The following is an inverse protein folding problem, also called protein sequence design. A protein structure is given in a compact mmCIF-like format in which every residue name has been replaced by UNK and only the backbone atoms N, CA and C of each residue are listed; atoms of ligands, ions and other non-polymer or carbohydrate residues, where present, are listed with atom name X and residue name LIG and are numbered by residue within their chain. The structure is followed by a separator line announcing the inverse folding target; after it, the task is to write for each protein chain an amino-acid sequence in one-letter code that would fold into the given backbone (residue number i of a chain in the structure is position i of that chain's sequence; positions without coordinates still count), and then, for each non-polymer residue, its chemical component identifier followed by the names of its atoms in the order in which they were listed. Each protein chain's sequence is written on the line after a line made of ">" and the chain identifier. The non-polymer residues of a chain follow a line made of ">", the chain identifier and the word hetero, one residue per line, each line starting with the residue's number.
data_IF_748972056054
#
_entry.id   IF_748972056054
#
_cell.length_a   1.000
_cell.length_b   1.000
_cell.length_c   1.000
_cell.angle_alpha   90.00
_cell.angle_beta   90.00
_cell.angle_gamma   90.00
#
_symmetry.space_group_name_H-M   'P 1'
#
loop_
_entity.id
_entity.type
_entity.pdbx_description
1 polymer ?
#
# COMPACT_ATOMS: atom_id res chain seq x y z
N UNK A 1 38.51 9.19 5.41
CA UNK A 1 37.28 8.84 4.58
C UNK A 1 36.19 10.02 4.62
N UNK A 2 36.37 11.04 3.72
CA UNK A 2 35.18 11.72 4.27
C UNK A 2 33.89 11.69 3.61
N UNK A 3 32.88 11.88 5.17
CA UNK A 3 31.52 11.12 4.63
C UNK A 3 30.94 12.49 4.08
N UNK A 4 30.42 12.11 3.10
CA UNK A 4 29.54 13.18 2.29
C UNK A 4 28.35 14.01 3.13
N UNK A 5 28.63 15.31 3.07
CA UNK A 5 27.52 16.53 3.79
C UNK A 5 26.20 15.90 3.85
N UNK A 6 25.39 15.21 3.01
CA UNK A 6 24.11 14.81 2.87
C UNK A 6 24.00 13.19 3.20
N UNK A 7 24.55 12.40 3.58
CA UNK A 7 24.88 10.56 3.86
C UNK A 7 24.90 10.73 5.47
N UNK A 8 23.55 10.71 6.00
CA UNK A 8 23.10 10.46 7.28
C UNK A 8 23.63 9.49 8.08
N UNK A 9 23.80 8.31 7.11
CA UNK A 9 24.32 6.86 7.85
C UNK A 9 24.63 6.34 6.86
N UNK A 10 26.15 5.37 7.45
CA UNK A 10 26.60 4.23 6.35
C UNK A 10 25.80 3.87 5.63
N UNK A 11 25.85 3.57 4.24
CA UNK A 11 25.08 2.92 2.98
C UNK A 11 25.06 1.29 3.81
N UNK A 12 23.38 1.40 3.66
CA UNK A 12 22.47 0.61 4.34
C UNK A 12 22.95 -0.92 4.02
N UNK A 13 22.80 -1.43 5.17
CA UNK A 13 23.27 -2.94 4.96
C UNK A 13 22.80 -3.78 3.92
N UNK A 14 23.30 -3.98 2.87
CA UNK A 14 21.96 -4.81 1.80
C UNK A 14 21.40 -5.83 2.35
N UNK A 15 22.07 -6.87 3.55
CA UNK A 15 21.20 -7.63 4.32
C UNK A 15 19.75 -7.48 4.80
N UNK A 16 20.38 -6.23 5.32
CA UNK A 16 19.12 -5.59 5.91
C UNK A 16 18.01 -5.14 5.13
N UNK A 17 18.80 -4.76 4.20
CA UNK A 17 17.62 -3.73 2.72
C UNK A 17 16.85 -5.08 2.91
N UNK A 18 17.43 -6.03 1.99
CA UNK A 18 16.78 -7.52 1.46
C UNK A 18 16.05 -7.82 2.45
N UNK A 19 16.10 -8.46 4.06
CA UNK A 19 15.05 -8.94 4.62
C UNK A 19 13.79 -7.63 5.03
N UNK A 20 14.09 -6.45 4.90
CA UNK A 20 12.77 -5.75 4.79
C UNK A 20 12.07 -6.16 3.82
N UNK A 21 12.59 -5.90 2.16
CA UNK A 21 11.49 -5.85 1.56
C UNK A 21 11.04 -7.46 1.37
N UNK A 22 12.06 -8.85 1.58
CA UNK A 22 11.75 -9.97 1.71
C UNK A 22 10.56 -10.34 2.62
N UNK A 23 10.12 -9.74 4.19
CA UNK A 23 9.64 -9.36 4.95
C UNK A 23 8.30 -9.05 4.62
N UNK A 24 9.06 -7.64 4.04
CA UNK A 24 7.23 -6.93 3.67
C UNK A 24 6.86 -7.48 2.55
N UNK A 25 7.17 -8.39 1.38
CA UNK A 25 6.53 -9.12 0.23
C UNK A 25 5.74 -9.90 0.97
N UNK A 26 7.00 -11.05 1.53
CA UNK A 26 6.12 -11.94 2.06
C UNK A 26 4.52 -12.12 3.10
N UNK A 27 4.63 -10.86 3.78
CA UNK A 27 3.65 -10.32 4.30
C UNK A 27 2.11 -9.92 3.57
N UNK A 28 2.50 -9.04 2.41
CA UNK A 28 1.53 -8.63 1.32
C UNK A 28 1.28 -9.64 0.45
N UNK A 29 1.78 -11.09 0.21
CA UNK A 29 1.03 -12.20 -0.09
C UNK A 29 -0.03 -12.97 0.48
N UNK A 30 0.75 -12.84 2.17
CA UNK A 30 0.13 -13.48 3.24
C UNK A 30 -1.39 -12.61 2.84
N UNK A 31 -1.42 -11.43 2.98
CA UNK A 31 -2.77 -10.29 3.11
C UNK A 31 -3.42 -11.16 1.47
N UNK A 32 -2.81 -11.34 0.32
CA UNK A 32 -3.74 -11.55 -0.78
C UNK A 32 -3.94 -13.15 -1.02
N UNK A 33 -3.21 -13.62 -0.18
CA UNK A 33 -3.73 -15.13 0.17
C UNK A 33 -5.24 -15.20 1.10
N UNK A 34 -4.77 -13.97 1.94
CA UNK A 34 -6.24 -14.29 3.05
C UNK A 34 -7.31 -13.76 2.30
N UNK A 35 -7.31 -12.57 1.44
CA UNK A 35 -8.03 -11.67 0.81
C UNK A 35 -8.88 -13.03 -0.37
N UNK A 36 -7.65 -13.74 -1.03
CA UNK A 36 -9.04 -14.42 -1.89
C UNK A 36 -9.54 -15.61 -0.86
N UNK A 37 -9.29 -16.17 0.23
CA UNK A 37 -10.12 -16.75 1.02
C UNK A 37 -11.38 -16.11 1.79
N UNK A 38 -11.13 -14.78 1.88
CA UNK A 38 -11.92 -14.26 2.29
C UNK A 38 -13.14 -13.87 1.48
N UNK A 39 -14.43 -14.38 2.08
CA UNK A 39 -15.82 -14.16 1.55
C UNK A 39 -16.69 -13.24 2.16
N UNK A 40 -16.55 -12.36 0.59
CA UNK A 40 -17.54 -11.08 1.04
C UNK A 40 -18.69 -11.13 -0.35
N UNK A 41 -19.65 -10.18 -0.21
CA UNK A 41 -20.51 -10.12 -1.25
C UNK A 41 -19.73 -9.31 -1.99
N UNK A 42 -19.08 -8.24 -1.93
CA UNK A 42 -18.32 -7.54 -2.76
C UNK A 42 -17.06 -8.03 -3.63
N UNK A 43 -16.63 -9.21 -3.43
CA UNK A 43 -15.92 -10.53 -4.28
C UNK A 43 -16.41 -10.60 -5.63
N UNK A 44 -18.10 -10.85 -5.74
CA UNK A 44 -19.03 -11.02 -6.68
C UNK A 44 -19.26 -9.91 -7.57
N UNK A 45 -19.04 -8.79 -6.95
CA UNK A 45 -19.38 -7.17 -7.73
C UNK A 45 -18.38 -6.76 -8.86
N UNK A 46 -19.31 -6.05 -9.97
CA UNK A 46 -17.60 -5.65 -10.62
C UNK A 46 -16.60 -4.85 -9.96
N UNK A 47 -15.48 -5.09 -10.50
CA UNK A 47 -13.75 -4.49 -9.26
C UNK A 47 -14.00 -5.61 -8.40
N UNK A 48 -14.45 -6.18 -8.28
CA UNK A 48 -14.32 -7.00 -6.81
C UNK A 48 -13.62 -6.33 -5.84
N UNK A 49 -13.07 -6.48 -4.98
CA UNK A 49 -12.09 -6.15 -3.95
C UNK A 49 -11.18 -4.68 -4.44
N UNK A 50 -10.79 -4.75 -5.78
CA UNK A 50 -10.05 -3.85 -6.07
C UNK A 50 -10.63 -2.41 -6.26
N UNK A 51 -12.24 -2.49 -5.79
CA UNK A 51 -12.88 -1.27 -5.45
C UNK A 51 -11.94 -0.37 -3.98
N UNK A 52 -11.33 -1.30 -3.26
CA UNK A 52 -10.66 -0.98 -1.97
C UNK A 52 -9.32 -0.29 -2.53
N UNK A 53 -9.08 1.28 -1.60
CA UNK A 53 -7.87 1.39 -2.26
C UNK A 53 -6.46 1.09 -1.68
N UNK A 54 -6.70 0.28 -0.39
CA UNK A 54 -6.02 -0.43 0.17
C UNK A 54 -5.71 -2.03 -0.52
N UNK A 55 -6.83 -2.30 -1.30
CA UNK A 55 -6.25 -3.59 -2.18
C UNK A 55 -5.48 -3.16 -3.45
N UNK A 56 -5.57 -1.82 -4.16
CA UNK A 56 -4.63 -1.17 -5.32
C UNK A 56 -3.64 -1.02 -4.46
N UNK A 57 -3.78 -0.43 -3.37
CA UNK A 57 -2.46 0.07 -2.92
C UNK A 57 -1.45 -1.19 -2.68
N UNK A 58 -1.78 -2.14 -1.69
CA UNK A 58 -1.02 -3.44 -1.65
C UNK A 58 -1.02 -3.87 -2.86
N UNK A 59 -1.13 -3.60 -3.82
CA UNK A 59 -0.70 -4.46 -5.06
C UNK A 59 0.29 -3.53 -5.58
N UNK A 60 0.05 -2.45 -5.29
CA UNK A 60 1.62 -1.65 -6.09
C UNK A 60 2.85 -1.67 -5.25
N UNK A 61 2.32 -1.89 -3.67
CA UNK A 61 3.38 -2.10 -2.71
C UNK A 61 4.15 -3.83 -3.27
N UNK A 62 3.32 -4.58 -3.10
CA UNK A 62 3.48 -6.09 -3.35
C UNK A 62 4.79 -5.64 -5.24
N UNK A 63 4.25 -5.07 -6.28
CA UNK A 63 4.94 -4.75 -6.60
C UNK A 63 6.68 -3.89 -6.50
N UNK A 64 6.40 -2.99 -6.21
CA UNK A 64 7.79 -2.21 -5.57
C UNK A 64 8.28 -3.35 -4.67
N UNK A 65 8.28 -3.77 -3.51
CA UNK A 65 8.99 -4.43 -3.08
C UNK A 65 9.26 -6.21 -3.76
N UNK A 66 8.93 -6.71 -4.88
CA UNK A 66 9.44 -7.82 -5.55
C UNK A 66 10.44 -7.10 -6.41
N UNK A 67 10.06 -5.89 -7.17
CA UNK A 67 11.65 -5.30 -7.39
C UNK A 67 12.23 -5.08 -6.63
N UNK A 68 12.02 -4.53 -5.42
CA UNK A 68 12.89 -4.46 -4.47
C UNK A 68 14.30 -5.67 -4.26
N UNK A 69 12.86 -6.69 -4.24
CA UNK A 69 13.88 -8.19 -3.76
C UNK A 69 14.73 -8.46 -4.77
N UNK A 70 14.29 -7.94 -6.17
CA UNK A 70 14.96 -8.85 -7.40
C UNK A 70 16.31 -7.56 -7.12
N UNK A 71 15.91 -6.30 -7.09
CA UNK A 71 17.01 -5.34 -7.12
C UNK A 71 18.64 -5.30 -6.17
N UNK A 72 18.05 -6.06 -5.04
CA UNK A 72 19.13 -6.30 -3.61
C UNK A 72 20.02 -7.38 -4.27
N UNK A 73 18.93 -8.80 -4.60
CA UNK A 73 19.92 -9.91 -5.08
C UNK A 73 20.78 -10.02 -6.07
N UNK A 74 20.39 -8.87 -7.26
CA UNK A 74 21.05 -8.74 -8.63
C UNK A 74 22.04 -7.64 -8.32
N UNK A 75 21.84 -7.02 -7.29
CA UNK A 75 22.85 -5.34 -7.67
C UNK A 75 22.28 -4.12 -8.54
N UNK A 76 21.17 -4.75 -9.70
CA UNK A 76 20.95 -3.67 -10.57
C UNK A 76 20.17 -2.76 -10.06
N UNK A 77 21.26 -2.10 -11.20
CA UNK A 77 20.92 -0.26 -10.70
C UNK A 77 19.64 0.81 -11.19
N UNK A 78 19.27 0.28 -12.22
CA UNK A 78 17.78 0.07 -13.48
C UNK A 78 16.80 -0.28 -12.10
N UNK A 79 16.41 -1.84 -11.11
CA UNK A 79 16.01 -1.76 -10.93
C UNK A 79 15.84 -1.26 -9.41
N UNK A 80 16.76 -0.97 -9.00
CA UNK A 80 16.62 0.05 -7.88
C UNK A 80 16.26 1.65 -8.02
N UNK A 81 16.38 1.98 -9.76
CA UNK A 81 15.71 3.38 -9.76
C UNK A 81 14.41 3.17 -9.79
N UNK A 82 13.77 1.92 -10.40
CA UNK A 82 11.94 1.54 -10.50
C UNK A 82 11.54 1.46 -9.09
N UNK A 83 12.21 0.46 -8.37
CA UNK A 83 11.83 0.17 -7.03
C UNK A 83 11.01 1.96 -6.27
N UNK A 84 12.39 2.36 -6.21
CA UNK A 84 12.26 4.02 -5.79
C UNK A 84 11.19 5.26 -6.43
N UNK A 85 10.92 4.89 -7.79
CA UNK A 85 10.43 5.69 -8.24
C UNK A 85 8.81 5.57 -7.85
N UNK A 86 8.36 4.07 -7.96
CA UNK A 86 7.55 3.13 -7.58
C UNK A 86 7.06 3.62 -5.77
N UNK A 87 8.04 3.80 -4.91
CA UNK A 87 7.87 4.10 -3.65
C UNK A 87 7.50 5.66 -3.41
N UNK A 88 8.05 6.59 -4.37
CA UNK A 88 7.61 7.74 -4.17
C UNK A 88 6.36 7.87 -3.55
N UNK A 89 5.28 7.21 -4.72
CA UNK A 89 3.83 7.68 -4.39
C UNK A 89 3.46 6.47 -3.49
N UNK A 90 3.91 4.80 -3.27
CA UNK A 90 3.02 3.82 -2.83
C UNK A 90 3.31 4.26 -1.09
N UNK A 91 4.34 4.76 -0.60
CA UNK A 91 4.50 5.04 0.62
C UNK A 91 3.47 6.02 1.33
N UNK A 92 3.39 7.18 0.51
CA UNK A 92 2.88 8.28 1.22
C UNK A 92 0.95 7.52 1.27
N UNK A 93 0.41 7.04 0.17
CA UNK A 93 -0.66 6.05 0.31
C UNK A 93 -0.58 5.54 0.89
N UNK A 94 -0.41 4.25 1.29
CA UNK A 94 -0.57 3.55 2.27
C UNK A 94 -0.01 4.38 3.57
N UNK A 95 1.01 4.88 4.00
CA UNK A 95 0.71 5.92 4.90
C UNK A 95 -0.76 6.50 5.12
N UNK A 96 -1.47 6.74 4.23
CA UNK A 96 -2.56 7.79 4.10
C UNK A 96 -3.67 6.24 4.55
N UNK A 97 -3.60 5.51 3.92
CA UNK A 97 -4.75 4.16 4.28
C UNK A 97 -4.86 4.01 5.17
N UNK A 98 -3.23 3.62 6.32
CA UNK A 98 -3.17 3.23 7.34
C UNK A 98 -3.55 4.33 8.90
N UNK A 99 -3.34 5.65 8.62
CA UNK A 99 -3.66 6.83 8.82
C UNK A 99 -5.69 6.87 8.64
N UNK A 100 -5.64 6.61 7.73
CA UNK A 100 -7.42 6.74 7.43
C UNK A 100 -7.96 5.07 8.28
N UNK A 101 -8.03 4.25 8.12
CA UNK A 101 -8.09 3.20 8.64
C UNK A 101 -8.43 2.87 10.26
N UNK A 102 -7.02 3.21 10.75
CA UNK A 102 -7.08 3.15 12.10
C UNK A 102 -7.39 4.11 12.85
N UNK A 103 -7.54 4.96 12.27
CA UNK A 103 -8.14 6.35 12.82
C UNK A 103 -9.84 6.09 12.83
N UNK A 104 -10.49 5.78 11.90
CA UNK A 104 -11.71 5.38 12.20
C UNK A 104 -12.18 4.32 12.70
N UNK A 105 -10.75 3.39 12.97
CA UNK A 105 -11.17 1.85 13.67
C UNK A 105 -11.03 2.32 15.17
N UNK A 106 -10.09 3.56 15.52
CA UNK A 106 -10.15 3.89 16.92
C UNK A 106 -11.43 4.59 17.58
N UNK A 107 -11.87 5.37 16.80
CA UNK A 107 -13.01 5.97 16.92
C UNK A 107 -14.35 5.12 17.07
N UNK A 108 -14.98 4.58 15.67
CA UNK A 108 -15.92 3.30 15.88
C UNK A 108 -15.54 2.24 14.87
N UNK A 109 -14.98 0.74 15.31
CA UNK A 109 -15.00 -0.50 14.30
C UNK A 109 -16.10 -0.03 13.67
N UNK A 110 -17.42 -0.36 13.84
CA UNK A 110 -18.62 -0.60 12.99
C UNK A 110 -19.21 0.34 11.65
N UNK A 111 -18.09 1.75 11.28
CA UNK A 111 -17.74 2.30 10.48
C UNK A 111 -17.34 1.31 9.39
N UNK A 112 -16.04 0.75 9.77
CA UNK A 112 -15.56 0.05 8.63
C UNK A 112 -16.37 -1.28 8.37
N UNK A 113 -17.12 -1.96 8.88
CA UNK A 113 -17.55 -3.55 8.50
C UNK A 113 -18.75 -3.66 9.88
N UNK A 114 -19.78 -4.12 9.21
CA UNK A 114 -20.11 -4.98 10.66
C UNK A 114 -19.71 -5.99 10.97
N UNK A 115 -19.94 -6.68 12.29
CA UNK A 115 -19.69 -7.66 13.20
C UNK A 115 -19.57 -8.45 12.19
N UNK A 116 -20.14 -9.21 11.21
CA UNK A 116 -20.55 -10.36 10.27
C UNK A 116 -19.24 -10.41 10.04
N UNK A 117 -18.45 -9.55 9.01
CA UNK A 117 -17.51 -9.04 8.54
C UNK A 117 -15.91 -8.52 9.45
N UNK A 118 -15.99 -9.12 10.65
CA UNK A 118 -14.74 -8.43 11.14
C UNK A 118 -13.44 -9.81 10.89
N UNK A 119 -12.62 -9.03 10.41
CA UNK A 119 -11.26 -9.81 9.89
C UNK A 119 -10.57 -9.98 11.28
N UNK A 120 -9.74 -10.75 11.47
CA UNK A 120 -8.76 -11.06 12.08
C UNK A 120 -7.94 -10.09 12.55
N UNK A 121 -7.57 -9.50 13.74
CA UNK A 121 -6.25 -8.50 13.84
C UNK A 121 -5.02 -8.59 13.05
N UNK A 122 -4.55 -10.01 13.14
CA UNK A 122 -3.22 -10.39 12.49
C UNK A 122 -3.23 -9.61 10.85
N UNK A 123 -4.55 -10.73 10.21
CA UNK A 123 -4.74 -10.19 8.66
C UNK A 123 -4.86 -8.81 8.85
N UNK A 124 -5.56 -8.01 9.54
CA UNK A 124 -6.06 -6.25 9.67
C UNK A 124 -4.82 -5.67 9.42
N UNK A 125 -3.43 -5.66 10.15
CA UNK A 125 -2.45 -4.71 10.61
C UNK A 125 -1.54 -5.63 9.41
N UNK A 126 -2.16 -6.47 8.42
CA UNK A 126 -1.37 -6.90 7.22
C UNK A 126 -1.25 -6.41 6.24
N UNK A 127 -3.03 -5.44 6.05
CA UNK A 127 -3.80 -5.55 5.28
C UNK A 127 -3.44 -3.89 5.35
N UNK A 128 -3.93 -3.03 6.78
CA UNK A 128 -3.86 -2.14 6.95
C UNK A 128 -2.50 -0.89 7.50
N UNK A 129 -2.13 -1.85 8.26
CA UNK A 129 -0.56 -1.41 9.05
C UNK A 129 0.76 -1.50 8.01
N UNK A 130 0.84 -3.03 8.14
CA UNK A 130 2.32 -3.37 7.38
C UNK A 130 2.60 -2.89 6.43
N UNK A 131 2.35 -2.50 5.64
CA UNK A 131 2.53 -1.88 4.11
C UNK A 131 3.08 -0.50 4.54
N UNK A 132 2.19 0.35 4.83
CA UNK A 132 2.70 1.75 5.30
C UNK A 132 3.99 1.64 6.41
N UNK A 133 4.20 0.79 6.95
CA UNK A 133 5.14 0.76 7.95
C UNK A 133 6.47 0.39 7.42
N UNK A 134 6.40 -0.92 6.59
CA UNK A 134 7.80 -1.26 5.47
C UNK A 134 8.00 -0.53 4.89
N UNK A 135 6.75 0.10 3.97
CA UNK A 135 7.33 1.23 2.52
C UNK A 135 7.92 2.35 3.32
N UNK A 136 7.36 3.02 4.72
CA UNK A 136 8.03 4.45 5.28
C UNK A 136 9.49 4.00 6.10
N UNK A 137 9.93 2.21 6.50
CA UNK A 137 11.30 2.06 6.69
C UNK A 137 12.21 2.09 5.51
N UNK A 138 11.91 1.19 4.39
CA UNK A 138 12.59 1.67 3.23
C UNK A 138 12.92 3.20 2.52
N UNK A 139 11.62 3.89 2.60
CA UNK A 139 11.91 5.13 2.19
C UNK A 139 12.88 6.08 2.70
N UNK A 140 12.83 5.72 4.34
CA UNK A 140 13.73 6.57 5.18
C UNK A 140 15.02 6.21 5.44
N UNK A 141 15.12 4.93 5.57
CA UNK A 141 16.48 4.72 5.55
C UNK A 141 17.14 3.01 4.65
N UNK A 142 16.30 3.13 3.51
CA UNK A 142 17.12 2.41 2.66
C UNK A 142 17.12 2.90 1.70
N UNK A 143 16.31 4.04 0.94
CA UNK A 143 15.91 4.90 -0.28
C UNK A 143 17.21 6.17 -0.26
N UNK A 144 17.73 6.28 -1.29
CA UNK A 144 18.02 7.76 -1.31
C UNK A 144 17.12 8.94 -1.55
N UNK A 145 17.63 10.04 -0.78
CA UNK A 145 16.57 11.32 -0.54
C UNK A 145 16.28 11.51 -1.80
N UNK A 146 14.63 11.84 -1.75
CA UNK A 146 13.99 12.22 -3.60
C UNK A 146 14.09 14.04 -2.80
N UNK A 147 14.03 14.26 -4.35
CA UNK A 147 14.10 15.62 -4.24
C UNK A 147 12.79 16.09 -5.54
N UNK A 148 11.27 15.51 -5.27
CA UNK A 148 10.35 16.21 -6.13
C UNK A 148 10.05 17.59 -5.71
N UNK A 149 9.33 18.31 -6.28
CA UNK A 149 9.02 19.61 -6.31
C UNK A 149 7.64 19.56 -5.65
N UNK A 150 7.03 20.26 -4.72
CA UNK A 150 5.41 20.36 -4.35
C UNK A 150 4.69 20.19 -5.24
N UNK A 151 4.84 20.63 -6.44
CA UNK A 151 3.87 21.15 -7.60
C UNK A 151 3.93 19.95 -8.54
N UNK A 152 4.96 19.05 -8.40
CA UNK A 152 4.84 17.88 -9.35
C UNK A 152 4.57 16.59 -8.47
N UNK A 153 4.37 16.58 -7.08
CA UNK A 153 3.78 15.99 -5.89
C UNK A 153 1.89 16.06 -5.66
N UNK A 154 1.94 17.35 -5.51
CA UNK A 154 0.53 18.10 -6.12
C UNK A 154 0.26 17.36 -7.25
N UNK A 155 0.41 17.65 -8.24
CA UNK A 155 -0.06 17.04 -9.97
C UNK A 155 0.13 15.36 -9.73
N UNK A 156 0.56 14.68 -9.00
CA UNK A 156 1.21 13.38 -9.42
C UNK A 156 -0.10 12.85 -8.40
N UNK A 157 -0.31 13.43 -7.05
CA UNK A 157 -1.47 13.10 -6.32
C UNK A 157 -2.88 13.46 -7.15
N UNK A 158 -2.96 14.13 -7.19
CA UNK A 158 -4.31 14.65 -7.97
C UNK A 158 -4.80 13.47 -9.12
N UNK A 159 -3.68 13.31 -10.18
CA UNK A 159 -4.16 12.42 -11.12
C UNK A 159 -4.26 11.65 -10.50
N UNK A 160 -3.80 10.44 -9.53
CA UNK A 160 -4.32 9.45 -9.07
C UNK A 160 -5.49 9.59 -8.18
N UNK A 161 -5.65 10.29 -7.89
CA UNK A 161 -7.04 10.38 -6.95
C UNK A 161 -7.99 10.70 -7.83
N UNK A 162 -8.19 11.02 -9.45
CA UNK A 162 -8.94 11.32 -10.24
C UNK A 162 -9.15 10.28 -10.75
N UNK A 163 -7.91 9.59 -10.99
CA UNK A 163 -7.80 8.20 -11.93
C UNK A 163 -9.05 7.05 -10.56
N UNK A 164 -8.62 7.36 -9.50
CA UNK A 164 -9.44 5.92 -8.62
C UNK A 164 -10.60 6.21 -8.51
N UNK A 165 -10.90 7.81 -8.42
CA UNK A 165 -12.31 8.27 -8.68
C UNK A 165 -13.14 7.97 -9.50
N UNK A 166 -12.55 7.87 -10.97
CA UNK A 166 -12.70 7.27 -12.47
C UNK A 166 -13.08 5.98 -12.18
N UNK A 167 -12.18 5.02 -11.40
CA UNK A 167 -12.57 3.82 -11.35
C UNK A 167 -13.76 3.19 -10.41
N UNK A 168 -13.81 3.91 -9.32
CA UNK A 168 -14.82 3.89 -8.41
C UNK A 168 -16.26 4.19 -9.18
N UNK A 169 -15.99 5.28 -10.07
CA UNK A 169 -17.63 5.60 -10.68
C UNK A 169 -17.34 4.49 -11.90
N UNK A 170 -16.51 4.04 -12.06
CA UNK A 170 -17.04 2.84 -13.34
C UNK A 170 -17.66 1.60 -12.68
N UNK A 171 -17.30 1.22 -11.57
CA UNK A 171 -17.81 0.22 -10.23
C UNK A 171 -19.46 0.18 -10.08
N UNK A 172 -19.77 1.32 -9.35
CA UNK A 172 -20.96 2.15 -9.41
C UNK A 172 -21.56 2.19 -10.48
N UNK A 173 -21.51 2.50 -11.77
CA UNK A 173 -22.23 2.34 -12.85
C UNK A 173 -22.60 0.96 -13.09
N UNK A 174 -21.65 0.00 -12.89
CA UNK A 174 -22.44 -1.74 -13.18
C UNK A 174 -22.98 -1.83 -11.51
N UNK A 175 -22.82 -2.31 -10.45
CA UNK A 175 -23.47 -2.53 -9.26
C UNK A 175 -24.24 -1.62 -9.18
N UNK A 176 -24.14 -0.27 -9.18
CA UNK A 176 -25.29 0.91 -8.46
C UNK A 176 -24.91 0.58 -6.78
N UNK A 177 -24.43 0.58 -6.55
CA UNK A 177 -23.56 1.29 -5.11
C UNK A 177 -22.32 1.55 -5.28
N UNK A 178 -21.27 2.11 -4.08
CA UNK A 178 -20.10 1.98 -3.61
C UNK A 178 -19.99 1.21 -2.56
N UNK A 179 -18.35 0.64 -2.49
CA UNK A 179 -17.93 -0.38 -1.48
C UNK A 179 -18.44 -0.39 -0.09
N UNK A 180 -18.22 1.30 0.61
CA UNK A 180 -18.96 1.46 1.58
C UNK A 180 -20.21 1.53 1.92
N UNK A 181 -21.09 1.66 1.17
CA UNK A 181 -22.64 1.45 1.24
C UNK A 181 -23.09 0.18 1.22
N UNK A 182 -22.00 -1.29 0.67
CA UNK A 182 -22.55 -2.39 0.65
C UNK A 182 -22.59 -2.81 1.82
N UNK A 183 -21.75 -2.88 2.79
CA UNK A 183 -21.80 -3.31 4.01
C UNK A 183 -22.98 -2.89 4.89
N UNK A 184 -23.56 -1.41 4.70
CA UNK A 184 -24.93 -0.88 5.08
C UNK A 184 -26.02 -1.49 4.52
N UNK A 185 -25.96 -1.95 3.40
CA UNK A 185 -27.69 -2.70 2.95
C UNK A 185 -27.63 -3.79 3.30
N UNK A 186 -26.59 -4.52 3.90
CA UNK A 186 -26.37 -6.19 4.10
C UNK A 186 -26.54 -6.79 5.81
N UNK A 187 -26.79 -5.13 6.66
CA UNK A 187 -26.77 -5.02 7.82
C UNK A 187 -28.64 -4.46 8.35
#
# INVERSE_FOLDING_TARGET
>A
MSTHPQQRFASPSRSLSLLLHATGLASFLASFKHLSQYDMPIANAYGGYSQFLTILSLAVSTVTFAVAVVADLTLNSTLFSIKNKLAVVTAPVEVLVALMYWGIFAYDPQLLFPDEFRMPIIADIGFHAMPGIVLSLDVLFFSPPWTISASSMLALSNVLAFLYWAWVEQCYTHNGWYAAFLVRRIS
#
